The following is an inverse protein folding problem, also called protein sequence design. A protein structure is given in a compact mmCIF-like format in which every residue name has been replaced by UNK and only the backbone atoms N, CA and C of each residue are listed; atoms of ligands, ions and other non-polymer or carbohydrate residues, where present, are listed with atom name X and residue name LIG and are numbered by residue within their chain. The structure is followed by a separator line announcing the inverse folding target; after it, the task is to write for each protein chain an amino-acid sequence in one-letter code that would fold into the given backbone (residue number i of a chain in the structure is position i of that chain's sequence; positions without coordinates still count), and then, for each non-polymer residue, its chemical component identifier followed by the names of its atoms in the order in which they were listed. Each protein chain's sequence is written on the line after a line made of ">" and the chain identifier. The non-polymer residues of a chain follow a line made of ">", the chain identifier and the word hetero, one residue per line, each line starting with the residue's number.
data_IF_821331242454
#
_entry.id   IF_821331242454
#
_cell.length_a   1.000
_cell.length_b   1.000
_cell.length_c   1.000
_cell.angle_alpha   90.00
_cell.angle_beta   90.00
_cell.angle_gamma   90.00
#
_symmetry.space_group_name_H-M   'P 1'
#
loop_
_entity.id
_entity.type
_entity.pdbx_description
1 polymer ?
#
# COMPACT_ATOMS: atom_id res chain seq x y z
N UNK A 1 15.26 -3.50 -1.98
CA UNK A 1 14.17 -2.88 -1.47
C UNK A 1 14.48 -1.88 -0.47
N UNK A 2 15.61 -1.09 -0.68
CA UNK A 2 16.27 -1.31 0.95
C UNK A 2 16.69 0.21 1.66
N UNK A 3 16.34 1.23 1.25
CA UNK A 3 16.28 2.48 1.86
C UNK A 3 15.41 3.55 1.88
N UNK A 4 15.11 4.04 0.35
CA UNK A 4 14.02 5.14 0.14
C UNK A 4 12.93 4.95 0.49
N UNK A 5 12.47 4.09 -0.07
CA UNK A 5 10.59 3.70 0.42
C UNK A 5 10.63 3.19 1.81
N UNK A 6 11.53 2.90 2.63
CA UNK A 6 11.63 2.83 3.92
C UNK A 6 11.29 3.89 4.72
N UNK A 7 12.68 4.65 4.17
CA UNK A 7 12.79 6.40 4.77
C UNK A 7 11.49 7.05 4.70
N UNK A 8 11.00 6.89 3.61
CA UNK A 8 9.99 7.89 3.26
C UNK A 8 8.60 6.85 3.81
N UNK A 9 8.39 6.02 4.26
CA UNK A 9 7.67 5.30 5.00
C UNK A 9 7.70 5.86 6.45
N UNK A 10 8.50 5.52 7.22
CA UNK A 10 8.75 6.28 8.37
C UNK A 10 8.93 8.22 8.27
N UNK A 11 9.47 8.46 7.69
CA UNK A 11 8.53 10.14 7.52
C UNK A 11 7.38 10.54 7.29
N UNK A 12 6.80 9.76 6.26
CA UNK A 12 5.33 9.47 6.24
C UNK A 12 4.68 9.47 7.65
N UNK A 13 4.83 8.10 7.94
CA UNK A 13 4.33 7.95 9.49
C UNK A 13 4.80 8.77 10.84
N UNK A 14 6.01 9.20 10.93
CA UNK A 14 6.00 10.56 11.35
C UNK A 14 5.54 11.64 11.75
N UNK A 15 4.68 11.98 10.30
CA UNK A 15 4.04 12.94 9.81
C UNK A 15 2.48 13.12 10.20
N UNK A 16 2.27 11.72 10.55
CA UNK A 16 0.78 10.91 10.80
C UNK A 16 0.37 11.14 9.35
N UNK A 17 0.69 11.01 8.59
CA UNK A 17 0.28 11.10 7.28
C UNK A 17 -0.44 9.33 6.79
N UNK A 18 -1.53 9.62 6.27
CA UNK A 18 -2.38 8.53 6.14
C UNK A 18 -1.49 7.73 4.56
N UNK A 19 -0.96 6.88 5.21
CA UNK A 19 -0.02 6.01 3.80
C UNK A 19 -0.25 4.43 4.48
N UNK A 20 -0.57 3.60 3.09
CA UNK A 20 0.02 2.12 2.85
C UNK A 20 0.46 1.91 1.97
N UNK A 21 1.53 0.92 2.70
CA UNK A 21 2.24 0.19 1.92
C UNK A 21 1.46 -0.97 0.98
N UNK A 22 1.34 -1.15 -0.40
CA UNK A 22 1.32 -2.13 -1.39
C UNK A 22 2.08 -2.75 -1.78
N UNK A 23 1.73 -4.51 -1.18
CA UNK A 23 3.07 -5.15 -1.79
C UNK A 23 2.24 -6.44 -2.66
N UNK A 24 2.77 -6.62 -4.24
CA UNK A 24 2.60 -7.45 -4.78
C UNK A 24 2.79 -8.85 -4.88
N UNK A 25 2.41 -9.92 -4.70
CA UNK A 25 2.53 -11.14 -4.06
C UNK A 25 2.56 -12.37 -5.16
N UNK A 26 2.32 -11.88 -6.51
CA UNK A 26 2.34 -12.73 -7.81
C UNK A 26 4.22 -12.84 -8.72
N UNK A 27 4.69 -12.11 -7.70
CA UNK A 27 5.94 -12.30 -8.15
C UNK A 27 6.64 -13.02 -6.73
N UNK A 28 7.00 -14.54 -7.04
CA UNK A 28 7.76 -15.15 -6.00
C UNK A 28 9.45 -14.74 -6.08
N UNK A 29 9.81 -13.98 -7.45
CA UNK A 29 10.84 -12.73 -7.53
C UNK A 29 11.04 -11.63 -6.49
N UNK A 30 11.34 -12.14 -5.16
CA UNK A 30 11.75 -11.20 -4.59
C UNK A 30 11.10 -9.40 -4.08
N UNK A 31 11.34 -9.19 -2.78
CA UNK A 31 10.17 -8.38 -2.73
C UNK A 31 10.18 -6.79 -3.12
N UNK A 32 10.81 -6.50 -4.00
CA UNK A 32 11.74 -5.33 -4.35
C UNK A 32 10.47 -4.51 -5.04
N UNK A 33 9.26 -4.26 -5.04
CA UNK A 33 8.26 -3.63 -5.71
C UNK A 33 7.07 -3.25 -4.51
N UNK A 34 7.67 -2.86 -2.96
CA UNK A 34 6.65 -2.24 -2.12
C UNK A 34 6.25 -0.78 -2.69
N UNK A 35 4.82 -0.35 -2.94
CA UNK A 35 4.34 1.05 -3.26
C UNK A 35 3.83 1.44 -2.19
N UNK A 36 4.29 2.85 -2.16
CA UNK A 36 3.18 3.70 -0.96
C UNK A 36 2.17 4.36 -1.73
N UNK A 37 0.62 4.21 -1.19
CA UNK A 37 -0.08 4.50 -1.71
C UNK A 37 -0.79 5.28 -0.34
N UNK A 38 -1.37 6.69 -0.84
CA UNK A 38 -1.59 7.84 0.02
C UNK A 38 -3.37 7.78 -0.41
N UNK A 39 -4.27 7.50 0.45
CA UNK A 39 -5.47 7.06 0.47
C UNK A 39 -6.40 8.10 0.75
N UNK A 40 -5.51 9.32 1.34
CA UNK A 40 -6.25 10.59 2.15
C UNK A 40 -5.44 11.55 1.38
N UNK A 41 -4.73 11.53 0.23
CA UNK A 41 -4.20 13.11 -0.85
C UNK A 41 -4.66 12.75 -2.22
N UNK A 42 -5.67 11.46 -2.65
CA UNK A 42 -5.62 10.96 -3.83
C UNK A 42 -7.53 10.84 -4.10
N UNK A 43 -8.32 11.70 -4.54
CA UNK A 43 -9.45 11.36 -4.60
C UNK A 43 -10.29 10.27 -6.39
N UNK A 44 -8.76 9.59 -6.63
CA UNK A 44 -8.85 8.54 -7.71
C UNK A 44 -9.78 7.35 -7.63
N UNK A 45 -10.20 6.82 -8.31
CA UNK A 45 -11.18 5.61 -8.77
C UNK A 45 -10.26 4.79 -8.88
N UNK A 46 -9.34 4.89 -8.15
CA UNK A 46 -8.08 3.74 -8.32
C UNK A 46 -8.25 2.87 -7.97
N UNK A 47 -8.34 1.06 -8.16
CA UNK A 47 -8.95 0.88 -7.13
C UNK A 47 -7.76 -0.38 -6.50
N UNK A 48 -6.98 -0.09 -6.05
CA UNK A 48 -5.36 0.14 -5.14
C UNK A 48 -5.87 1.47 -4.26
N UNK A 49 -5.89 2.62 -4.19
CA UNK A 49 -6.32 3.64 -3.93
C UNK A 49 -7.95 3.28 -2.71
N UNK A 50 -8.86 2.79 -3.39
CA UNK A 50 -10.24 2.43 -3.05
C UNK A 50 -9.98 1.00 -2.34
N UNK A 51 -8.91 0.41 -2.16
CA UNK A 51 -8.84 -1.27 -1.59
C UNK A 51 -8.11 -0.52 0.05
N UNK A 52 -7.09 0.53 -0.64
CA UNK A 52 -5.97 1.11 0.67
C UNK A 52 -7.02 2.12 1.97
N UNK A 53 -7.71 2.79 0.83
CA UNK A 53 -9.33 3.83 2.05
C UNK A 53 -9.91 2.68 2.74
N UNK A 54 -10.29 1.49 2.56
CA UNK A 54 -10.85 0.12 3.04
C UNK A 54 -10.17 -0.06 4.08
N UNK A 55 -8.72 -0.56 3.56
CA UNK A 55 -8.00 -1.39 4.74
C UNK A 55 -7.61 0.08 5.65
N UNK A 56 -7.38 0.94 5.75
CA UNK A 56 -7.42 2.05 6.48
C UNK A 56 -8.14 2.55 7.45
N UNK A 57 -8.98 2.37 6.80
CA UNK A 57 -10.77 2.68 7.82
C UNK A 57 -10.64 1.90 9.03
N UNK A 58 -10.77 0.60 8.47
CA UNK A 58 -10.69 -0.75 9.24
C UNK A 58 -9.36 -1.07 10.12
N UNK A 59 -8.45 -0.22 9.79
CA UNK A 59 -7.07 0.15 10.68
C UNK A 59 -6.78 -2.11 10.69
N UNK A 60 -6.74 -2.55 9.47
CA UNK A 60 -6.95 -4.15 9.53
C UNK A 60 -5.30 -4.22 8.09
N UNK A 61 -4.03 -4.66 8.13
CA UNK A 61 -3.79 -5.51 7.18
C UNK A 61 -4.58 -6.30 6.47
N UNK A 62 -4.14 -6.38 5.23
CA UNK A 62 -4.90 -7.71 4.36
C UNK A 62 -4.22 -7.71 3.20
N UNK A 63 -4.63 -9.17 2.76
CA UNK A 63 -4.50 -9.25 1.12
C UNK A 63 -5.82 -8.79 -0.21
N UNK A 64 -5.35 -7.91 -1.20
CA UNK A 64 -6.67 -7.74 -1.98
C UNK A 64 -6.28 -8.09 -3.37
N UNK A 65 -7.24 -8.92 -4.01
CA UNK A 65 -7.47 -9.51 -4.94
C UNK A 65 -7.68 -8.25 -6.42
N UNK A 66 -6.96 -7.82 -7.02
CA UNK A 66 -7.25 -6.75 -8.37
C UNK A 66 -8.04 -7.30 -9.15
N UNK A 67 -8.82 -6.66 -10.42
CA UNK A 67 -9.74 -6.88 -11.28
C UNK A 67 -8.93 -8.11 -12.23
N UNK A 68 -7.41 -7.97 -12.21
CA UNK A 68 -6.40 -8.38 -13.26
C UNK A 68 -6.04 -9.84 -12.63
N UNK A 69 -6.62 -10.32 -11.31
CA UNK A 69 -6.40 -10.85 -10.96
C UNK A 69 -5.00 -11.21 -10.04
N UNK A 70 -4.49 -10.18 -9.83
CA UNK A 70 -2.87 -9.74 -8.85
C UNK A 70 -3.35 -10.08 -7.76
N UNK A 71 -2.37 -10.23 -6.26
CA UNK A 71 -2.68 -10.21 -5.12
C UNK A 71 -2.03 -9.46 -4.33
N UNK A 72 -2.24 -8.43 -3.93
CA UNK A 72 -1.90 -7.51 -3.05
C UNK A 72 -1.97 -7.22 -1.80
N UNK A 73 -0.83 -7.37 -1.14
CA UNK A 73 -0.37 -7.36 0.22
C UNK A 73 -0.76 -5.70 0.86
N UNK A 74 -1.40 -5.32 1.50
CA UNK A 74 -2.11 -3.56 1.79
C UNK A 74 -1.67 -3.99 3.46
N UNK A 75 -0.78 -3.28 3.62
CA UNK A 75 0.09 -2.56 5.21
C UNK A 75 -0.42 -1.78 5.83
N UNK A 76 -0.85 -1.52 6.84
CA UNK A 76 -1.70 -0.11 7.40
C UNK A 76 -0.64 0.43 8.52
#
# INVERSE_FOLDING_TARGET
>A
MKSDILKQLLADRAAKRQVVMATDLASGQVPDRGQLLYPGETDGDDELLVAARRVMLADKSGIVETTDGRKVFLHV
#
